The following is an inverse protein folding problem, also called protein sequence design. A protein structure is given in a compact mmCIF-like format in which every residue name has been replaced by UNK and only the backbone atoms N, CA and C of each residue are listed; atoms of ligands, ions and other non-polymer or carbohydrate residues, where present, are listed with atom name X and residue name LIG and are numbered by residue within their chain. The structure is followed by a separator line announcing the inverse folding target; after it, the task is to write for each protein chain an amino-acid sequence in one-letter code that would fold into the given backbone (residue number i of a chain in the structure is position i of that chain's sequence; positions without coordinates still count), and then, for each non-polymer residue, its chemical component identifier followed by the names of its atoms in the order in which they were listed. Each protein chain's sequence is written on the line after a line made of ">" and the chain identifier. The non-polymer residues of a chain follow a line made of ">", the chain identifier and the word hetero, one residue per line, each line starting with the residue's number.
data_IF_328867100336
#
_entry.id   IF_328867100336
#
_cell.length_a   1.000
_cell.length_b   1.000
_cell.length_c   1.000
_cell.angle_alpha   90.00
_cell.angle_beta   90.00
_cell.angle_gamma   90.00
#
_symmetry.space_group_name_H-M   'P 1'
#
loop_
_entity.id
_entity.type
_entity.pdbx_description
1 polymer ?
#
# COMPACT_ATOMS: atom_id res chain seq x y z
N UNK A 1 12.24 -38.97 68.87
CA UNK A 1 13.13 -39.21 67.18
C UNK A 1 11.74 -38.48 66.36
N UNK A 2 12.37 -36.89 66.04
CA UNK A 2 11.18 -36.40 64.69
C UNK A 2 11.71 -36.86 63.15
N UNK A 3 10.91 -37.51 62.61
CA UNK A 3 11.16 -37.83 61.39
C UNK A 3 10.79 -36.48 60.36
N UNK A 4 11.79 -35.58 59.90
CA UNK A 4 11.15 -34.53 59.02
C UNK A 4 11.50 -35.15 57.19
N UNK A 5 10.14 -35.75 57.11
CA UNK A 5 9.30 -35.01 55.57
C UNK A 5 10.11 -34.53 54.76
N UNK A 6 11.15 -34.22 53.80
CA UNK A 6 11.13 -33.51 52.47
C UNK A 6 10.75 -33.72 51.58
N UNK A 7 9.31 -33.22 51.32
CA UNK A 7 8.57 -32.85 49.96
C UNK A 7 9.84 -32.16 49.13
N UNK A 8 10.07 -33.06 47.84
CA UNK A 8 11.07 -31.94 46.93
C UNK A 8 9.67 -31.73 45.91
N UNK A 9 9.56 -29.83 46.19
CA UNK A 9 8.65 -29.49 44.87
C UNK A 9 9.73 -29.43 43.67
N UNK A 10 9.37 -30.45 42.93
CA UNK A 10 9.42 -30.71 41.47
C UNK A 10 8.40 -29.02 41.08
N UNK A 11 9.60 -28.41 41.13
CA UNK A 11 9.00 -26.86 40.03
C UNK A 11 8.64 -27.34 38.50
N UNK A 12 8.11 -27.58 37.88
CA UNK A 12 7.60 -27.47 36.74
C UNK A 12 7.76 -26.28 36.23
N UNK A 13 8.56 -25.60 35.97
CA UNK A 13 8.35 -23.86 34.66
C UNK A 13 7.59 -24.46 33.90
N UNK A 14 6.47 -23.89 33.81
CA UNK A 14 5.40 -23.33 32.88
C UNK A 14 6.03 -22.34 31.94
N UNK A 15 7.00 -22.56 30.91
CA UNK A 15 6.70 -20.95 30.08
C UNK A 15 5.72 -20.84 29.53
N UNK A 16 5.65 -19.44 30.06
CA UNK A 16 4.31 -18.53 29.63
C UNK A 16 4.71 -18.27 28.12
N UNK A 17 4.26 -18.80 27.42
CA UNK A 17 4.32 -18.36 25.80
C UNK A 17 3.05 -16.53 25.89
N UNK A 18 3.94 -15.57 25.64
CA UNK A 18 3.45 -14.35 25.82
C UNK A 18 2.61 -14.49 24.52
N UNK A 19 1.80 -14.09 24.80
CA UNK A 19 0.33 -13.74 23.20
C UNK A 19 0.94 -12.45 22.81
N UNK A 20 1.76 -12.74 21.99
CA UNK A 20 1.61 -11.25 21.07
C UNK A 20 -0.08 -10.79 20.65
N UNK A 21 -0.30 -9.94 20.72
CA UNK A 21 -1.58 -9.44 20.56
C UNK A 21 -1.21 -8.86 18.90
N UNK A 22 -2.06 -9.45 17.78
CA UNK A 22 -2.49 -8.73 16.71
C UNK A 22 -3.02 -7.38 16.54
N UNK A 23 -2.17 -6.62 16.14
CA UNK A 23 -2.98 -5.49 15.56
C UNK A 23 -3.19 -5.50 14.56
N UNK A 24 -4.51 -5.08 14.20
CA UNK A 24 -4.83 -4.57 12.64
C UNK A 24 -4.83 -3.34 12.93
N UNK A 25 -4.68 -2.68 11.69
CA UNK A 25 -5.11 -1.18 11.17
C UNK A 25 -5.73 -0.83 9.54
N UNK A 26 -6.46 -0.43 9.95
CA UNK A 26 -7.75 0.11 8.30
C UNK A 26 -7.40 1.53 8.75
N UNK A 27 -6.98 1.95 7.36
CA UNK A 27 -6.84 3.27 6.89
C UNK A 27 -7.59 3.67 5.38
N UNK A 28 -7.88 4.91 5.31
CA UNK A 28 -8.55 5.72 4.10
C UNK A 28 -7.09 6.63 3.89
N UNK A 29 -6.89 7.02 2.83
CA UNK A 29 -6.17 8.45 2.40
C UNK A 29 -7.27 9.74 3.35
N UNK A 30 -6.32 10.56 3.64
CA UNK A 30 -6.76 11.11 5.13
C UNK A 30 -7.04 12.98 4.32
N UNK A 31 -6.02 12.94 3.34
CA UNK A 31 -6.40 14.40 2.63
C UNK A 31 -6.00 14.80 1.41
N UNK A 32 -5.98 15.29 0.56
CA UNK A 32 -5.79 15.46 -0.98
C UNK A 32 -4.44 15.14 -1.23
N UNK A 33 -3.75 15.38 -0.51
CA UNK A 33 -2.24 15.55 -0.69
C UNK A 33 -1.79 13.92 -0.19
N UNK A 34 -2.42 13.03 0.05
CA UNK A 34 -2.22 11.77 0.82
C UNK A 34 -2.48 10.76 -0.01
N UNK A 35 -2.95 11.53 -1.69
CA UNK A 35 -2.60 10.80 -2.90
C UNK A 35 -2.60 11.59 -3.99
N UNK A 36 -1.78 11.01 -5.30
CA UNK A 36 -1.82 11.98 -6.29
C UNK A 36 -1.83 11.33 -7.93
N UNK A 37 -1.38 11.80 -8.77
CA UNK A 37 -1.56 11.07 -9.78
C UNK A 37 -0.44 12.01 -10.44
N UNK A 38 0.21 11.28 -11.34
CA UNK A 38 1.90 12.27 -11.96
C UNK A 38 1.55 11.59 -13.31
N UNK A 39 1.63 12.36 -14.08
CA UNK A 39 1.67 11.97 -16.04
C UNK A 39 3.06 11.26 -15.75
N UNK A 40 3.19 10.06 -16.97
CA UNK A 40 4.48 9.63 -16.92
C UNK A 40 5.66 10.44 -17.71
N UNK A 41 6.59 9.89 -17.40
CA UNK A 41 8.11 10.95 -18.10
C UNK A 41 8.13 10.31 -19.35
N UNK A 42 7.87 8.90 -19.65
CA UNK A 42 8.17 8.46 -20.90
C UNK A 42 6.62 9.25 -22.47
N UNK A 43 5.46 9.28 -21.63
CA UNK A 43 4.38 9.95 -22.86
C UNK A 43 4.92 11.43 -23.87
N UNK A 44 5.07 11.69 -24.74
CA UNK A 44 5.33 12.54 -25.13
C UNK A 44 3.38 12.99 -25.46
N UNK A 45 2.69 13.82 -24.54
CA UNK A 45 1.41 13.99 -25.09
C UNK A 45 1.40 15.56 -24.91
N UNK A 46 1.03 16.13 -26.34
CA UNK A 46 0.77 17.54 -26.71
C UNK A 46 0.73 18.27 -25.62
N UNK A 47 0.76 19.30 -25.37
CA UNK A 47 0.05 19.80 -24.27
C UNK A 47 0.50 19.81 -22.94
N UNK A 48 0.84 18.69 -22.67
CA UNK A 48 1.10 18.35 -20.77
C UNK A 48 2.75 17.89 -21.22
N UNK A 49 3.04 18.38 -19.41
CA UNK A 49 4.34 18.30 -19.19
C UNK A 49 4.25 16.85 -18.51
N UNK A 50 5.19 16.04 -18.96
CA UNK A 50 5.87 15.19 -17.88
C UNK A 50 6.09 15.18 -16.66
N UNK A 51 5.65 14.80 -15.63
CA UNK A 51 5.95 14.88 -14.39
C UNK A 51 4.91 15.86 -13.55
N UNK A 52 4.10 16.10 -14.82
CA UNK A 52 2.96 17.38 -14.01
C UNK A 52 1.55 16.35 -12.71
N UNK A 53 1.24 16.78 -11.85
CA UNK A 53 0.73 16.34 -10.47
C UNK A 53 -0.76 16.45 -10.80
N UNK A 54 -1.58 15.92 -10.75
CA UNK A 54 -2.94 16.35 -10.06
C UNK A 54 -2.85 15.50 -8.36
N UNK A 55 -3.10 16.63 -7.40
CA UNK A 55 -3.83 16.14 -6.54
C UNK A 55 -4.43 16.35 -5.47
N UNK A 56 -6.00 16.66 -6.48
CA UNK A 56 -7.03 17.06 -5.78
C UNK A 56 -7.95 16.49 -7.26
N UNK A 57 -7.93 15.32 -8.00
CA UNK A 57 -8.66 14.13 -8.35
C UNK A 57 -9.89 13.40 -7.60
N UNK A 58 -10.85 13.32 -7.84
CA UNK A 58 -12.30 12.96 -7.16
C UNK A 58 -11.60 11.41 -7.24
N UNK A 59 -11.48 10.82 -8.17
CA UNK A 59 -10.77 9.19 -8.34
C UNK A 59 -9.41 8.97 -8.56
N UNK A 60 -9.23 7.61 -8.71
CA UNK A 60 -7.29 7.58 -9.72
C UNK A 60 -7.82 6.69 -10.49
N UNK A 61 -6.58 6.70 -11.21
CA UNK A 61 -6.61 6.78 -12.73
C UNK A 61 -5.61 5.51 -13.01
N UNK A 62 -5.57 4.52 -12.52
CA UNK A 62 -4.38 3.52 -12.16
C UNK A 62 -2.99 3.18 -13.31
N UNK A 63 -4.10 3.71 -14.33
CA UNK A 63 -3.13 3.34 -15.18
C UNK A 63 -3.22 4.75 -16.20
N UNK A 64 -4.39 4.92 -17.62
CA UNK A 64 -4.26 5.88 -18.59
C UNK A 64 -5.25 6.92 -18.15
N UNK A 65 -5.06 8.08 -17.89
CA UNK A 65 -6.06 9.02 -17.81
C UNK A 65 -7.04 9.81 -19.25
N UNK A 66 -8.13 10.12 -19.41
CA UNK A 66 -8.31 10.84 -20.71
C UNK A 66 -8.35 11.82 -20.42
N UNK A 67 -8.42 12.75 -19.26
CA UNK A 67 -8.03 14.17 -18.80
C UNK A 67 -6.71 14.26 -19.51
N UNK A 68 -5.73 13.47 -19.29
CA UNK A 68 -4.50 13.75 -20.13
C UNK A 68 -4.15 13.18 -21.61
N UNK A 69 -5.38 12.97 -22.05
CA UNK A 69 -5.61 12.46 -23.27
C UNK A 69 -4.83 11.01 -24.10
N UNK A 70 -5.61 10.20 -22.67
CA UNK A 70 -5.07 8.86 -22.63
C UNK A 70 -3.33 8.84 -22.35
N UNK A 71 -2.90 9.42 -22.04
CA UNK A 71 -1.04 9.33 -21.66
C UNK A 71 -1.29 8.30 -19.95
N UNK A 72 -0.46 7.50 -20.13
CA UNK A 72 0.09 6.97 -18.95
C UNK A 72 0.34 7.84 -17.04
N UNK A 73 0.21 7.10 -16.27
CA UNK A 73 0.67 8.07 -15.16
C UNK A 73 1.09 6.77 -14.28
N UNK A 74 1.73 7.35 -12.91
CA UNK A 74 2.25 7.07 -11.47
C UNK A 74 1.06 7.21 -10.67
N UNK A 75 0.44 6.57 -9.96
CA UNK A 75 -0.01 7.51 -9.18
C UNK A 75 0.54 6.74 -7.39
N UNK A 76 0.10 7.52 -7.00
CA UNK A 76 1.05 7.96 -5.14
C UNK A 76 -0.34 7.82 -4.38
N UNK A 77 0.08 6.92 -3.69
CA UNK A 77 -1.15 6.53 -2.26
C UNK A 77 -0.22 6.63 -1.08
N UNK A 78 -0.37 7.88 0.02
CA UNK A 78 -0.23 7.14 1.27
C UNK A 78 -1.06 7.35 2.40
N UNK A 79 -0.84 6.48 3.38
CA UNK A 79 -1.65 6.48 4.59
C UNK A 79 -1.09 6.85 5.99
N UNK A 80 -1.10 7.85 6.25
CA UNK A 80 -1.16 8.68 7.69
C UNK A 80 -1.35 7.82 8.60
N UNK A 81 -0.93 8.00 10.08
CA UNK A 81 -0.63 7.40 11.50
C UNK A 81 -0.86 5.93 10.93
N UNK A 82 -0.18 5.19 10.55
CA UNK A 82 0.46 4.02 10.00
C UNK A 82 0.87 3.50 11.75
N UNK A 83 1.39 3.26 12.63
CA UNK A 83 2.04 3.22 13.12
C UNK A 83 3.07 1.67 13.84
N UNK A 84 3.77 1.17 12.29
CA UNK A 84 3.82 -0.45 12.71
C UNK A 84 5.67 -0.44 13.33
N UNK A 85 5.64 -1.15 14.62
CA UNK A 85 6.77 -1.39 15.22
C UNK A 85 7.63 -1.88 14.29
N UNK A 86 9.25 -1.32 14.21
CA UNK A 86 10.09 -1.74 13.82
C UNK A 86 10.60 -3.48 14.16
N UNK A 87 10.77 -4.51 13.29
CA UNK A 87 10.48 -6.19 13.93
C UNK A 87 9.34 -6.65 13.86
N UNK A 88 8.19 -5.83 13.56
CA UNK A 88 6.40 -6.64 13.67
C UNK A 88 6.84 -7.40 12.70
N UNK A 89 6.09 -8.36 12.73
CA UNK A 89 5.24 -9.59 11.71
C UNK A 89 4.57 -9.18 11.29
N UNK A 90 4.54 -8.80 9.84
CA UNK A 90 3.06 -8.26 9.20
C UNK A 90 2.79 -9.92 8.34
N UNK A 91 1.75 -10.22 8.98
CA UNK A 91 0.79 -11.15 9.07
C UNK A 91 0.24 -10.92 7.84
N UNK A 92 -0.71 -9.90 7.36
CA UNK A 92 -1.34 -9.54 6.12
C UNK A 92 -1.59 -8.49 5.57
N UNK A 93 -1.34 -7.31 4.70
CA UNK A 93 -1.94 -6.51 3.70
C UNK A 93 -1.82 -6.63 2.31
N UNK A 94 -3.47 -6.22 2.38
CA UNK A 94 -3.86 -5.07 0.99
C UNK A 94 -4.42 -4.23 1.00
N UNK A 95 -4.61 -3.75 -0.35
CA UNK A 95 -5.51 -2.35 -0.69
C UNK A 95 -6.46 -2.61 -1.10
N UNK A 96 -7.60 -1.77 -0.96
CA UNK A 96 -8.81 -2.25 -1.11
C UNK A 96 -9.43 -0.55 -2.00
N UNK A 97 -9.43 -1.01 -3.55
CA UNK A 97 -10.30 -0.19 -4.40
C UNK A 97 -11.76 0.29 -4.82
N UNK A 98 -12.52 0.91 -4.94
CA UNK A 98 -13.71 0.94 -5.44
C UNK A 98 -13.86 1.29 -6.51
N UNK A 99 -14.51 1.07 -8.01
CA UNK A 99 -14.96 0.98 -9.02
C UNK A 99 -15.42 2.21 -9.36
N UNK A 100 -15.00 3.11 -9.86
CA UNK A 100 -15.87 4.25 -10.11
C UNK A 100 -16.29 4.25 -11.96
N UNK A 101 -15.19 3.70 -12.51
CA UNK A 101 -15.66 3.85 -14.17
C UNK A 101 -15.49 2.25 -14.33
N UNK A 102 -15.69 1.65 -15.65
CA UNK A 102 -15.32 0.77 -16.37
C UNK A 102 -14.52 0.61 -17.51
N UNK A 103 -13.58 0.29 -17.64
CA UNK A 103 -12.45 -0.12 -18.88
C UNK A 103 -12.97 -1.34 -19.46
N UNK A 104 -13.04 -1.67 -20.34
CA UNK A 104 -13.31 -2.98 -21.06
C UNK A 104 -11.85 -3.87 -21.08
N UNK A 105 -10.62 -3.30 -20.96
CA UNK A 105 -9.47 -3.72 -21.39
C UNK A 105 -8.80 -4.59 -19.83
N UNK A 106 -8.27 -5.42 -19.74
CA UNK A 106 -7.45 -6.12 -19.01
C UNK A 106 -6.48 -5.46 -18.82
N UNK A 107 -5.63 -5.14 -17.34
CA UNK A 107 -4.96 -4.10 -17.25
C UNK A 107 -3.82 -4.70 -16.18
N UNK A 108 -2.82 -4.24 -15.76
CA UNK A 108 -1.64 -4.77 -15.20
C UNK A 108 -1.04 -3.52 -14.29
N UNK A 109 -1.12 -3.74 -13.18
CA UNK A 109 -0.34 -2.52 -12.00
C UNK A 109 0.48 -2.93 -11.61
N UNK A 110 1.85 -2.29 -10.73
CA UNK A 110 2.79 -2.95 -10.20
C UNK A 110 2.52 -2.03 -8.80
N UNK A 111 2.57 -2.43 -7.86
CA UNK A 111 2.55 -1.84 -6.57
C UNK A 111 4.25 -1.79 -6.58
N UNK A 112 4.75 -1.24 -5.50
CA UNK A 112 5.72 -0.77 -4.77
C UNK A 112 5.63 -0.18 -3.67
N UNK A 113 6.51 0.26 -2.58
CA UNK A 113 7.01 0.95 -1.19
C UNK A 113 8.26 1.87 -1.82
N UNK A 114 7.48 3.34 -0.69
CA UNK A 114 8.30 4.19 -1.40
C UNK A 114 9.07 3.83 -0.38
N UNK A 115 11.23 3.88 -0.51
CA UNK A 115 12.07 3.52 0.66
C UNK A 115 11.90 5.15 1.79
N UNK A 116 10.91 5.23 2.30
CA UNK A 116 11.20 6.11 3.45
C UNK A 116 10.07 5.87 4.75
N UNK A 117 10.98 5.80 5.85
CA UNK A 117 10.10 5.41 6.97
C UNK A 117 8.78 6.61 7.36
N UNK A 118 8.86 7.68 7.09
CA UNK A 118 7.99 9.11 7.39
C UNK A 118 7.75 9.53 6.21
N UNK A 119 7.10 9.13 5.38
CA UNK A 119 6.73 9.41 3.77
C UNK A 119 6.03 11.08 4.00
N UNK A 120 6.61 12.11 3.52
CA UNK A 120 5.77 13.41 3.15
C UNK A 120 4.54 13.59 2.09
N UNK A 121 3.63 14.31 2.27
CA UNK A 121 2.37 14.42 1.57
C UNK A 121 3.16 14.62 0.25
N UNK A 122 2.54 14.20 -0.94
CA UNK A 122 2.67 14.45 -2.49
C UNK A 122 2.94 16.43 -2.60
N UNK A 123 3.09 16.51 -3.50
CA UNK A 123 3.44 18.27 -3.79
C UNK A 123 3.10 18.17 -4.90
N UNK A 124 3.23 19.63 -5.42
CA UNK A 124 2.44 20.01 -7.19
C UNK A 124 4.16 20.51 -7.21
N UNK A 125 4.99 19.60 -7.95
CA UNK A 125 6.33 19.93 -7.95
C UNK A 125 6.92 18.70 -8.76
N UNK A 126 6.82 19.03 -9.84
CA UNK A 126 7.16 17.78 -11.10
C UNK A 126 7.97 16.55 -10.35
N UNK A 127 7.37 15.57 -11.17
CA UNK A 127 8.38 14.32 -10.72
C UNK A 127 8.10 13.91 -8.93
N UNK A 128 7.39 14.68 -8.55
CA UNK A 128 6.77 14.37 -7.04
C UNK A 128 6.89 13.03 -7.03
N UNK A 129 6.34 12.15 -7.54
CA UNK A 129 6.21 10.46 -7.12
C UNK A 129 7.28 9.69 -7.42
N UNK A 130 7.52 9.83 -9.10
CA UNK A 130 8.36 9.01 -9.61
C UNK A 130 9.84 9.57 -9.53
N UNK A 131 10.04 9.95 -8.78
CA UNK A 131 11.53 10.37 -7.92
C UNK A 131 11.96 9.74 -7.02
N UNK A 132 10.57 9.42 -6.44
CA UNK A 132 10.95 9.38 -4.74
C UNK A 132 11.59 7.70 -4.58
N UNK A 133 12.51 7.16 -3.96
CA UNK A 133 13.29 6.52 -3.92
C UNK A 133 12.35 5.26 -3.33
N UNK A 134 12.41 4.03 -4.34
CA UNK A 134 11.14 3.12 -4.14
C UNK A 134 12.45 1.67 -3.96
N UNK A 135 11.74 0.94 -3.10
CA UNK A 135 12.71 -0.81 -2.98
C UNK A 135 12.32 -1.15 -3.68
N UNK A 136 13.36 -2.83 -4.81
CA UNK A 136 13.34 -2.93 -5.32
C UNK A 136 12.40 -3.78 -5.88
N UNK A 137 11.80 -4.28 -5.08
CA UNK A 137 10.48 -5.67 -4.81
C UNK A 137 9.70 -4.84 -5.75
N UNK A 138 8.49 -5.54 -5.74
CA UNK A 138 6.90 -5.41 -6.09
C UNK A 138 6.35 -6.37 -6.66
N UNK A 139 4.57 -6.03 -6.20
CA UNK A 139 3.51 -6.72 -6.94
C UNK A 139 3.03 -6.51 -7.70
N UNK A 140 2.82 -7.46 -8.66
CA UNK A 140 1.73 -7.19 -9.73
C UNK A 140 0.12 -7.62 -9.54
N UNK A 141 -0.45 -6.93 -9.74
CA UNK A 141 -1.98 -7.24 -9.91
C UNK A 141 -2.40 -6.61 -11.01
N UNK A 142 -2.96 -8.19 -11.53
CA UNK A 142 -3.51 -8.34 -12.98
C UNK A 142 -5.07 -8.34 -12.38
N UNK A 143 -5.49 -6.95 -13.56
CA UNK A 143 -7.23 -6.99 -13.17
C UNK A 143 -7.96 -7.39 -14.25
N UNK A 144 -8.79 -8.12 -14.59
CA UNK A 144 -9.27 -8.37 -15.27
C UNK A 144 -9.93 -7.44 -16.15
N UNK A 145 -10.36 -7.74 -17.76
CA UNK A 145 -11.66 -7.08 -18.17
C UNK A 145 -13.08 -7.00 -17.17
N UNK A 146 -13.56 -6.05 -17.29
CA UNK A 146 -14.74 -6.15 -16.96
C UNK A 146 -16.04 -6.87 -17.93
N UNK A 147 -16.34 -7.71 -17.61
CA UNK A 147 -17.75 -7.99 -18.55
C UNK A 147 -19.11 -7.46 -18.45
N UNK A 148 -19.36 -6.68 -17.41
CA UNK A 148 -20.25 -6.07 -16.88
C UNK A 148 -19.55 -5.06 -16.21
N UNK A 149 -20.19 -3.16 -16.15
CA UNK A 149 -20.08 -2.24 -15.18
C UNK A 149 -20.18 -2.82 -13.74
N UNK A 150 -18.98 -2.80 -12.93
CA UNK A 150 -18.87 -3.15 -11.57
C UNK A 150 -19.20 -2.06 -10.46
N UNK A 151 -19.19 -1.12 -11.04
CA UNK A 151 -19.54 0.26 -10.50
C UNK A 151 -19.94 0.38 -8.85
N UNK A 152 -18.92 0.83 -8.28
CA UNK A 152 -19.16 1.19 -6.82
C UNK A 152 -18.73 -0.54 -5.99
N UNK A 153 -18.21 -1.36 -6.61
CA UNK A 153 -18.28 -2.89 -5.95
C UNK A 153 -16.58 -2.82 -5.73
N UNK A 154 -16.16 -3.13 -4.26
CA UNK A 154 -14.38 -3.15 -3.93
C UNK A 154 -13.68 -4.54 -4.10
N UNK A 155 -13.05 -4.00 -4.67
CA UNK A 155 -11.63 -5.34 -5.10
C UNK A 155 -10.47 -4.87 -4.42
N UNK A 156 -9.89 -5.89 -3.57
CA UNK A 156 -8.37 -6.39 -3.16
C UNK A 156 -7.50 -6.49 -3.94
N UNK A 157 -6.52 -5.76 -4.10
CA UNK A 157 -5.26 -6.17 -3.78
C UNK A 157 -4.73 -7.57 -4.13
N UNK A 158 -4.16 -8.07 -4.74
CA UNK A 158 -3.31 -9.54 -4.48
C UNK A 158 -2.19 -9.05 -2.63
N UNK A 159 -1.92 -9.73 -2.17
CA UNK A 159 -1.12 -9.21 -0.83
C UNK A 159 0.44 -8.81 -1.40
N UNK A 160 0.57 -7.66 -0.37
CA UNK A 160 1.38 -6.53 -0.46
C UNK A 160 2.45 -6.83 0.53
N UNK A 161 1.90 -8.07 1.76
CA UNK A 161 2.93 -8.09 3.04
C UNK A 161 4.48 -7.95 2.57
N UNK A 162 4.68 -8.75 1.33
CA UNK A 162 6.32 -9.03 1.29
C UNK A 162 6.97 -7.44 1.03
N UNK A 163 5.96 -6.40 0.75
CA UNK A 163 6.61 -4.82 0.23
C UNK A 163 6.62 -4.42 1.31
N UNK A 164 5.86 -4.51 2.44
CA UNK A 164 5.51 -3.56 3.54
C UNK A 164 6.12 -4.25 4.59
N UNK A 165 6.62 -5.69 4.81
CA UNK A 165 7.50 -6.16 5.94
C UNK A 165 8.86 -5.51 5.79
N UNK A 166 9.59 -5.32 6.52
CA UNK A 166 10.86 -4.74 6.99
C UNK A 166 11.70 -5.48 7.15
N UNK A 167 13.09 -5.36 5.97
CA UNK A 167 13.94 -6.08 6.61
C UNK A 167 14.67 -5.96 7.85
N UNK A 168 15.10 -6.92 8.59
CA UNK A 168 15.11 -7.19 10.36
C UNK A 168 16.82 -6.25 10.62
#
# INVERSE_FOLDING_TARGET
>A
MLKRLLFSACLVAFAAVAMVAQTTHTLQVAGSSDDAEELSATEANPGLNAGDLDLASSDLELVDDIGWNGAGQTVGVRFSNLDVPQGALIVDAFLEFAIDDDNNGPTTVYFKVQDAANAVTFANTPYNISSRPVFADSVAWAIPAWETPEIGQTRQTPPVTNLVQAPC
#
